data_IF_387776269370
#
_entry.id   IF_387776269370
#
_cell.length_a   1.000
_cell.length_b   1.000
_cell.length_c   1.000
_cell.angle_alpha   90.00
_cell.angle_beta   90.00
_cell.angle_gamma   90.00
#
_symmetry.space_group_name_H-M   'P 1'
#
loop_
_entity.id
_entity.type
_entity.pdbx_description
1 polymer ?
#
# COMPACT_ATOMS: atom_id res chain seq x y z
N UNK A 1 38.97 13.97 8.89
CA UNK A 1 37.50 13.36 8.69
C UNK A 1 36.44 14.55 7.68
N UNK A 2 35.98 14.24 6.76
CA UNK A 2 35.01 14.92 6.52
C UNK A 2 33.78 14.01 5.52
N UNK A 3 33.42 12.78 5.81
CA UNK A 3 32.36 11.90 5.38
C UNK A 3 30.74 12.03 5.55
N UNK A 4 30.63 13.27 6.31
CA UNK A 4 29.66 13.39 6.77
C UNK A 4 28.30 14.32 5.99
N UNK A 5 28.64 15.36 5.17
CA UNK A 5 27.90 16.44 4.91
C UNK A 5 27.45 15.80 3.25
N UNK A 6 28.01 14.71 2.30
CA UNK A 6 27.98 14.31 1.08
C UNK A 6 26.65 13.67 1.57
N UNK A 7 26.41 12.46 2.62
CA UNK A 7 24.84 12.06 2.90
C UNK A 7 24.08 12.32 3.86
N UNK A 8 24.07 13.68 4.19
CA UNK A 8 23.09 14.55 4.95
C UNK A 8 22.35 15.17 3.51
N UNK A 9 23.14 15.70 2.35
CA UNK A 9 22.62 16.45 1.11
C UNK A 9 21.86 15.73 0.65
N UNK A 10 22.31 14.73 0.51
CA UNK A 10 21.55 12.78 -0.09
C UNK A 10 19.97 13.14 0.16
N UNK A 11 20.24 12.84 1.23
CA UNK A 11 19.09 12.60 2.38
C UNK A 11 17.84 13.88 1.99
N UNK A 12 18.61 15.07 2.46
CA UNK A 12 17.63 16.20 1.98
C UNK A 12 17.21 16.73 0.86
N UNK A 13 17.61 16.27 -0.23
CA UNK A 13 17.32 16.46 -1.72
C UNK A 13 16.25 15.08 -2.13
N UNK A 14 16.80 13.91 -1.68
CA UNK A 14 15.58 12.90 -1.58
C UNK A 14 14.45 13.28 -1.03
N UNK A 15 14.03 13.63 0.11
CA UNK A 15 12.86 14.42 0.91
C UNK A 15 12.37 15.61 0.53
N UNK A 16 13.51 16.64 -0.40
CA UNK A 16 12.48 17.74 -0.75
C UNK A 16 11.89 17.32 -2.29
N UNK A 17 12.27 16.31 -2.97
CA UNK A 17 11.89 15.57 -4.37
C UNK A 17 10.52 14.62 -3.77
N UNK A 18 10.74 13.92 -2.96
CA UNK A 18 9.64 13.45 -2.65
C UNK A 18 8.26 14.34 -2.09
N UNK A 19 8.36 15.38 -1.41
CA UNK A 19 7.22 16.60 -1.07
C UNK A 19 6.75 17.07 -2.50
N UNK A 20 7.85 17.67 -3.43
CA UNK A 20 7.60 17.94 -4.35
C UNK A 20 6.39 17.58 -5.41
N UNK A 21 6.90 15.84 -5.31
CA UNK A 21 6.36 14.95 -6.13
C UNK A 21 4.88 15.16 -5.71
N UNK A 22 4.63 14.57 -3.81
CA UNK A 22 3.69 14.99 -3.27
C UNK A 22 2.66 16.38 -3.35
N UNK A 23 3.20 17.49 -3.61
CA UNK A 23 2.55 18.32 -3.89
C UNK A 23 2.06 18.82 -5.39
N UNK A 24 2.58 18.17 -6.43
CA UNK A 24 2.09 17.67 -7.78
C UNK A 24 1.01 16.98 -7.55
N UNK A 25 0.92 15.77 -6.99
CA UNK A 25 -0.34 14.85 -7.04
C UNK A 25 -1.43 15.67 -6.26
N UNK A 26 -0.85 16.43 -4.99
CA UNK A 26 -2.35 16.97 -4.50
C UNK A 26 -2.75 17.90 -5.07
N UNK A 27 -2.21 18.93 -5.95
CA UNK A 27 -3.18 19.83 -6.90
C UNK A 27 -3.83 19.06 -7.81
N UNK A 28 -4.03 17.94 -8.08
CA UNK A 28 -5.36 17.50 -8.72
C UNK A 28 -4.16 17.43 -10.29
N UNK A 29 -3.00 17.54 -10.22
CA UNK A 29 -2.19 17.21 -11.74
C UNK A 29 -2.79 15.65 -12.43
N UNK A 30 -2.90 15.53 -14.08
CA UNK A 30 -2.76 14.27 -14.49
C UNK A 30 -1.56 13.71 -13.99
N UNK A 31 -1.65 12.30 -13.88
CA UNK A 31 -0.63 11.62 -13.51
C UNK A 31 0.63 11.73 -14.49
N UNK A 32 0.28 11.76 -15.96
CA UNK A 32 0.60 11.82 -16.80
C UNK A 32 1.57 12.91 -17.35
N UNK A 33 1.42 13.93 -16.55
CA UNK A 33 2.01 15.66 -16.48
C UNK A 33 3.12 15.42 -14.92
N UNK A 34 2.92 14.17 -14.49
CA UNK A 34 4.04 14.32 -13.32
C UNK A 34 5.17 13.41 -13.95
N UNK A 35 6.20 14.37 -14.15
CA UNK A 35 7.37 13.87 -15.27
C UNK A 35 8.87 13.77 -14.39
N UNK A 36 9.31 13.44 -14.40
CA UNK A 36 10.94 13.84 -13.78
C UNK A 36 11.38 14.85 -14.04
N UNK A 37 11.09 15.67 -15.15
CA UNK A 37 11.67 17.16 -15.14
C UNK A 37 10.89 18.15 -14.65
N UNK A 38 9.11 17.94 -13.93
CA UNK A 38 8.33 18.66 -13.71
C UNK A 38 8.36 18.58 -12.36
N UNK A 39 8.75 17.58 -11.56
CA UNK A 39 9.23 17.17 -10.16
C UNK A 39 11.02 17.53 -9.86
N UNK A 40 11.48 17.60 -10.61
CA UNK A 40 13.32 18.18 -10.62
C UNK A 40 12.86 19.88 -10.50
N UNK A 41 12.67 20.39 -10.91
CA UNK A 41 12.07 21.87 -11.40
C UNK A 41 11.40 22.16 -10.09
N UNK A 42 9.89 21.53 -9.75
CA UNK A 42 9.03 22.31 -7.91
C UNK A 42 10.17 21.37 -7.00
N UNK A 43 11.65 20.78 -7.21
CA UNK A 43 12.27 20.54 -5.90
C UNK A 43 13.46 21.37 -5.93
N UNK A 44 13.56 21.89 -6.92
CA UNK A 44 14.95 22.79 -7.29
C UNK A 44 16.11 21.77 -7.07
N UNK A 45 16.23 20.49 -7.64
CA UNK A 45 17.08 19.78 -7.97
C UNK A 45 17.83 19.68 -9.13
N UNK A 46 18.88 18.88 -9.69
CA UNK A 46 19.37 18.92 -10.93
C UNK A 46 18.89 17.75 -11.54
N UNK A 47 18.25 16.90 -12.65
CA UNK A 47 17.82 16.30 -13.27
C UNK A 47 18.85 14.89 -12.68
N UNK A 48 20.40 15.04 -13.25
CA UNK A 48 21.04 13.99 -12.75
C UNK A 48 21.01 13.30 -11.09
N UNK A 49 20.58 14.50 -10.00
CA UNK A 49 20.43 14.22 -8.65
C UNK A 49 19.02 13.01 -8.76
N UNK A 50 17.98 13.55 -9.55
CA UNK A 50 16.75 13.07 -9.01
C UNK A 50 17.00 11.43 -10.02
N UNK A 51 17.63 11.25 -11.03
CA UNK A 51 17.81 10.30 -11.99
C UNK A 51 18.75 9.27 -10.64
N UNK A 52 19.54 9.74 -9.95
CA UNK A 52 20.91 8.93 -9.13
C UNK A 52 20.05 8.80 -7.87
N UNK A 53 18.71 9.29 -7.69
CA UNK A 53 18.26 8.74 -6.14
C UNK A 53 17.45 8.12 -6.46
N UNK A 54 16.11 8.03 -7.94
CA UNK A 54 15.15 7.23 -8.02
C UNK A 54 15.16 6.49 -8.93
N UNK A 55 16.45 6.70 -9.98
CA UNK A 55 16.16 5.67 -11.34
C UNK A 55 15.34 6.22 -12.24
N UNK A 56 14.02 6.17 -11.87
CA UNK A 56 13.22 5.88 -12.85
C UNK A 56 11.89 6.62 -12.57
N UNK A 57 10.84 7.44 -13.81
CA UNK A 57 9.43 7.71 -12.97
C UNK A 57 8.59 7.36 -11.76
N UNK A 58 8.93 5.76 -12.90
CA UNK A 58 8.30 4.05 -11.29
C UNK A 58 9.03 4.25 -10.04
N UNK A 59 10.40 4.48 -10.31
CA UNK A 59 11.16 4.36 -8.67
C UNK A 59 10.77 5.16 -8.26
N UNK A 60 10.39 6.46 -8.59
CA UNK A 60 10.27 8.04 -8.16
C UNK A 60 8.80 7.57 -7.18
N UNK A 61 7.46 7.18 -8.36
CA UNK A 61 6.46 6.84 -7.82
C UNK A 61 6.33 5.78 -6.44
N UNK A 62 7.10 4.57 -6.83
CA UNK A 62 7.16 3.98 -5.32
C UNK A 62 7.49 4.56 -4.60
N UNK A 63 8.78 5.32 -4.60
CA UNK A 63 9.04 5.96 -3.33
C UNK A 63 8.13 6.94 -2.48
N UNK A 64 7.55 7.60 -3.28
CA UNK A 64 6.18 8.39 -2.92
C UNK A 64 5.23 7.59 -2.09
N UNK A 65 4.94 6.12 -2.61
CA UNK A 65 3.79 5.44 -2.22
C UNK A 65 4.37 5.28 -1.10
N UNK A 66 5.92 4.38 -1.32
CA UNK A 66 6.25 4.11 0.51
C UNK A 66 6.43 5.04 1.55
N UNK A 67 6.64 6.64 1.09
CA UNK A 67 6.74 7.23 1.63
C UNK A 67 5.14 7.47 2.60
N UNK A 68 4.26 7.57 1.59
CA UNK A 68 2.66 7.87 2.06
C UNK A 68 2.35 6.32 3.07
N UNK A 69 2.74 5.33 2.71
CA UNK A 69 2.47 4.48 3.99
C UNK A 69 2.91 4.48 5.18
N UNK A 70 3.90 5.33 5.13
CA UNK A 70 4.78 5.44 6.45
C UNK A 70 4.13 5.20 7.34
N UNK A 71 2.79 6.10 8.14
CA UNK A 71 2.29 6.32 8.53
C UNK A 71 1.55 4.92 9.17
N UNK A 72 0.86 4.34 8.14
CA UNK A 72 0.17 2.88 8.54
C UNK A 72 1.13 1.83 8.60
N UNK A 73 2.62 1.90 8.52
CA UNK A 73 3.50 1.26 9.25
C UNK A 73 4.12 1.27 9.85
N UNK A 74 4.00 2.77 10.94
CA UNK A 74 4.39 2.92 12.07
C UNK A 74 3.49 2.58 12.82
N UNK A 75 1.80 2.66 12.50
CA UNK A 75 0.08 2.83 13.45
C UNK A 75 0.51 0.83 13.68
N UNK A 76 0.83 0.22 12.42
CA UNK A 76 0.83 -1.45 12.68
C UNK A 76 2.07 -2.00 13.51
N UNK A 77 3.09 -1.26 13.34
CA UNK A 77 3.82 -2.11 14.27
C UNK A 77 4.56 -1.75 15.34
N UNK A 78 3.97 -0.10 15.62
CA UNK A 78 4.43 0.49 17.22
C UNK A 78 2.75 1.16 18.07
N UNK A 79 1.96 1.26 17.12
CA UNK A 79 0.81 2.22 17.41
C UNK A 79 -0.16 1.81 18.51
N UNK A 80 -1.09 2.23 18.69
CA UNK A 80 -2.27 1.84 19.73
C UNK A 80 -3.42 0.91 19.12
N UNK A 81 -4.14 0.26 19.51
CA UNK A 81 -5.31 -0.51 18.85
C UNK A 81 -6.35 0.52 17.92
N UNK A 82 -6.90 0.30 16.93
CA UNK A 82 -6.94 -1.40 16.48
C UNK A 82 -5.80 -1.46 15.35
N UNK A 83 -4.56 -0.97 15.00
CA UNK A 83 -3.98 -1.31 14.13
C UNK A 83 -2.36 -2.06 14.65
N UNK A 84 -2.23 -1.26 16.03
CA UNK A 84 -1.16 -1.85 16.80
C UNK A 84 -1.00 -3.20 17.42
N UNK A 85 0.37 -4.12 17.63
CA UNK A 85 0.84 -5.17 17.78
C UNK A 85 -0.57 -6.14 18.99
N UNK A 86 -0.34 -5.41 19.79
CA UNK A 86 -1.46 -5.62 21.11
C UNK A 86 -2.53 -6.18 21.18
N UNK A 87 -3.70 -5.65 19.70
CA UNK A 87 -4.39 -5.66 19.32
C UNK A 87 -4.56 -6.97 18.86
N UNK A 88 -5.82 -8.15 19.51
CA UNK A 88 -5.97 -9.11 19.00
C UNK A 88 -6.24 -9.60 17.54
N UNK A 89 -5.99 -10.84 17.28
CA UNK A 89 -5.81 -10.67 15.26
C UNK A 89 -6.99 -10.37 14.70
N UNK A 90 -8.29 -11.22 15.10
CA UNK A 90 -9.50 -10.94 14.95
C UNK A 90 -10.42 -9.54 14.59
N UNK A 91 -9.59 -8.25 15.63
CA UNK A 91 -9.54 -6.95 15.71
C UNK A 91 -8.75 -6.71 14.69
N UNK A 92 -7.36 -6.81 14.65
CA UNK A 92 -6.72 -6.36 13.89
C UNK A 92 -6.37 -6.68 12.37
N UNK A 93 -6.99 -7.62 11.81
CA UNK A 93 -7.01 -7.85 10.50
C UNK A 93 -7.60 -7.00 9.40
N UNK A 94 -9.38 -6.81 10.18
CA UNK A 94 -9.33 -6.35 9.40
C UNK A 94 -9.66 -4.69 9.40
N UNK A 95 -9.20 -4.23 10.45
CA UNK A 95 -8.60 -2.38 10.89
C UNK A 95 -7.13 -2.99 9.81
N UNK A 96 -6.30 -3.55 9.65
CA UNK A 96 -5.42 -3.62 8.29
C UNK A 96 -6.17 -3.20 7.19
N UNK A 97 -6.99 -4.25 6.87
CA UNK A 97 -7.39 -3.97 5.45
C UNK A 97 -8.18 -2.84 5.39
N UNK A 98 -8.78 -2.47 6.28
CA UNK A 98 -9.70 -1.16 6.25
C UNK A 98 -8.71 -0.14 6.12
N UNK A 99 -7.22 0.29 6.63
CA UNK A 99 -6.67 1.12 6.47
C UNK A 99 -5.69 1.18 4.88
N UNK A 100 -5.51 -0.45 4.66
CA UNK A 100 -5.29 -0.67 3.25
C UNK A 100 -6.05 0.18 2.41
N UNK A 101 -7.36 0.03 2.36
CA UNK A 101 -8.65 0.43 1.48
C UNK A 101 -8.65 1.81 1.58
N UNK A 102 -8.25 2.38 3.02
CA UNK A 102 -8.89 3.97 2.80
C UNK A 102 -6.87 4.42 1.97
N UNK A 103 -6.10 3.97 2.49
CA UNK A 103 -4.95 4.72 1.70
C UNK A 103 -4.87 4.51 0.15
N UNK A 104 -5.32 3.40 -0.34
CA UNK A 104 -5.43 3.37 -1.77
C UNK A 104 -6.79 4.37 -2.40
N UNK A 105 -7.51 4.46 -1.44
CA UNK A 105 -8.72 5.91 -2.16
C UNK A 105 -8.61 7.10 -1.87
N UNK A 106 -7.84 7.42 -1.05
CA UNK A 106 -6.87 8.70 -0.68
C UNK A 106 -6.47 8.87 -1.63
N UNK A 107 -5.09 7.75 -1.93
CA UNK A 107 -3.92 7.87 -2.82
C UNK A 107 -4.30 7.31 -4.68
N UNK A 108 -5.93 7.30 -4.96
CA UNK A 108 -5.88 6.58 -6.28
C UNK A 108 -4.73 7.28 -7.60
N UNK A 109 -5.00 8.71 -7.52
CA UNK A 109 -4.06 9.42 -8.69
C UNK A 109 -2.91 8.35 -8.63
N UNK A 110 -1.66 8.20 -7.76
CA UNK A 110 -0.29 7.79 -7.71
C UNK A 110 -0.60 6.11 -7.96
N UNK A 111 -1.83 5.45 -7.42
CA UNK A 111 -2.02 3.98 -7.87
C UNK A 111 -2.30 4.02 -9.37
N UNK A 112 -3.07 4.50 -9.80
CA UNK A 112 -3.30 4.73 -11.23
C UNK A 112 -1.82 4.83 -11.78
N UNK A 113 -0.99 5.71 -11.70
CA UNK A 113 0.13 6.32 -12.23
C UNK A 113 1.40 4.85 -11.90
N UNK A 114 1.11 4.84 -11.04
CA UNK A 114 1.84 2.86 -10.58
C UNK A 114 1.51 1.91 -11.28
N UNK A 115 0.23 1.47 -11.58
CA UNK A 115 -0.20 0.23 -12.30
C UNK A 115 0.40 0.87 -14.26
N UNK A 116 0.12 1.94 -14.65
CA UNK A 116 0.45 2.15 -16.21
C UNK A 116 1.81 2.30 -16.07
N UNK A 117 2.61 2.63 -15.50
CA UNK A 117 3.93 2.01 -15.03
C UNK A 117 4.79 0.72 -15.45
N UNK A 118 4.11 -0.23 -15.33
CA UNK A 118 3.97 -1.61 -16.08
C UNK A 118 5.46 -2.11 -15.05
N UNK A 119 4.98 -1.58 -13.76
CA UNK A 119 6.15 -2.46 -12.98
C UNK A 119 6.08 -3.78 -12.40
N UNK A 120 5.53 -4.38 -12.97
CA UNK A 120 5.79 -6.00 -13.14
C UNK A 120 4.58 -6.43 -12.24
N UNK A 121 4.30 -7.84 -11.83
CA UNK A 121 3.58 -8.76 -10.65
C UNK A 121 3.22 -8.20 -10.07
N UNK A 122 2.32 -7.39 -9.16
CA UNK A 122 2.38 -6.60 -8.17
C UNK A 122 2.46 -7.95 -6.78
N UNK A 123 2.62 -9.08 -6.92
CA UNK A 123 3.20 -9.99 -6.07
C UNK A 123 4.46 -10.36 -5.84
N UNK A 124 5.31 -9.08 -6.69
CA UNK A 124 7.00 -9.27 -6.67
C UNK A 124 6.89 -7.96 -6.24
N UNK A 125 6.08 -6.89 -5.49
CA UNK A 125 6.60 -6.05 -5.41
C UNK A 125 7.08 -6.20 -3.42
N UNK A 126 8.12 -5.21 -2.78
CA UNK A 126 8.71 -5.73 -1.50
C UNK A 126 7.03 -5.39 -0.04
N UNK A 127 6.33 -4.02 -0.62
CA UNK A 127 5.45 -3.90 0.09
C UNK A 127 4.10 -4.73 0.26
N UNK A 128 4.26 -5.94 -0.80
CA UNK A 128 3.40 -6.72 -0.91
C UNK A 128 3.58 -7.83 0.00
N UNK A 129 4.90 -8.29 -0.45
CA UNK A 129 4.89 -9.65 0.48
C UNK A 129 5.22 -9.46 2.05
N UNK A 130 5.45 -7.87 2.48
CA UNK A 130 5.40 -7.43 3.84
C UNK A 130 4.02 -7.41 4.21
N UNK A 131 3.26 -7.13 3.57
CA UNK A 131 1.30 -7.27 3.82
C UNK A 131 1.17 -8.59 4.05
N UNK A 132 1.24 -9.28 2.92
CA UNK A 132 1.03 -10.68 2.95
C UNK A 132 1.63 -11.20 4.61
N UNK A 133 2.96 -11.36 4.64
CA UNK A 133 3.44 -11.91 5.46
C UNK A 133 3.06 -11.45 6.99
N UNK A 134 2.52 -10.34 7.14
CA UNK A 134 1.99 -10.21 8.62
C UNK A 134 0.53 -10.53 8.36
N UNK A 135 -0.25 -10.44 7.21
CA UNK A 135 -1.46 -11.09 7.39
C UNK A 135 -1.42 -11.95 7.88
N UNK A 136 -0.87 -13.27 6.95
CA UNK A 136 -0.62 -14.69 7.09
C UNK A 136 -0.28 -14.87 8.60
N UNK A 137 0.61 -14.06 9.34
CA UNK A 137 0.97 -14.47 10.88
C UNK A 137 -0.35 -14.28 11.49
N UNK A 138 -0.97 -13.01 11.10
CA UNK A 138 -1.86 -12.61 11.81
C UNK A 138 -3.22 -13.64 12.21
N UNK A 139 -3.26 -14.25 10.79
CA UNK A 139 -4.15 -15.32 10.42
C UNK A 139 -4.27 -16.56 11.00
N UNK A 140 -2.70 -17.24 11.25
CA UNK A 140 -2.28 -18.14 11.55
C UNK A 140 -3.12 -18.33 13.14
N UNK A 141 -2.62 -17.49 13.92
CA UNK A 141 -3.38 -17.06 15.65
C UNK A 141 -5.02 -17.35 15.69
N UNK A 142 -5.27 -17.33 14.45
CA UNK A 142 -6.95 -17.36 15.15
C UNK A 142 -7.75 -18.60 14.62
N UNK A 143 -7.76 -19.04 16.10
CA UNK A 143 -8.77 -20.53 16.26
C UNK A 143 -9.20 -20.95 14.86
N UNK A 144 -9.27 -22.38 14.19
CA UNK A 144 -10.11 -22.77 13.24
C UNK A 144 -9.81 -22.33 12.12
N UNK A 145 -8.75 -21.24 11.96
CA UNK A 145 -9.06 -20.68 10.43
C UNK A 145 -7.88 -21.65 10.25
N UNK A 146 -8.19 -22.01 8.40
CA UNK A 146 -7.21 -23.10 8.12
C UNK A 146 -6.85 -22.61 6.79
N UNK A 147 -5.43 -22.41 6.50
CA UNK A 147 -4.74 -21.84 4.76
C UNK A 147 -5.00 -20.45 5.01
N UNK A 148 -3.78 -20.34 6.07
CA UNK A 148 -3.66 -19.05 6.02
C UNK A 148 -2.96 -18.09 5.04
N UNK A 149 -2.16 -18.35 4.56
CA UNK A 149 -1.62 -18.07 3.15
C UNK A 149 -2.00 -17.57 2.47
N UNK A 150 -2.99 -18.85 1.55
CA UNK A 150 -3.69 -18.25 0.66
C UNK A 150 -5.09 -17.41 1.28
N UNK A 151 -5.80 -17.37 2.53
CA UNK A 151 -6.43 -16.64 3.27
C UNK A 151 -5.60 -14.99 2.79
N UNK A 152 -4.45 -14.98 3.33
CA UNK A 152 -3.87 -13.58 3.19
C UNK A 152 -4.19 -13.24 1.73
N UNK A 153 -3.35 -13.44 0.66
CA UNK A 153 -3.66 -13.40 -0.81
C UNK A 153 -5.09 -12.67 -1.30
N UNK A 154 -6.17 -13.67 -0.39
CA UNK A 154 -7.67 -13.46 -0.91
C UNK A 154 -7.63 -12.29 -0.05
N UNK A 155 -7.47 -11.74 1.24
CA UNK A 155 -7.89 -10.57 1.84
C UNK A 155 -7.20 -9.52 1.15
N UNK A 156 -6.23 -9.75 0.54
CA UNK A 156 -5.01 -8.13 -0.27
C UNK A 156 -5.68 -8.02 -1.52
N UNK A 157 -6.17 -9.37 -2.44
CA UNK A 157 -6.77 -9.31 -3.31
C UNK A 157 -7.95 -8.54 -3.25
N UNK A 158 -8.79 -8.42 -2.27
CA UNK A 158 -10.04 -7.43 -2.42
C UNK A 158 -9.69 -5.92 -2.01
N UNK A 159 -8.47 -5.85 -1.64
CA UNK A 159 -7.71 -4.04 -1.52
C UNK A 159 -6.86 -4.07 -2.80
N UNK A 160 -6.52 -4.60 -4.14
CA UNK A 160 -6.33 -4.20 -4.99
C UNK A 160 -6.60 -2.93 -5.75
N UNK A 161 -5.53 -2.05 -6.11
CA UNK A 161 -6.09 -0.86 -6.57
C UNK A 161 -6.52 -0.95 -7.88
N UNK A 162 -6.58 -1.51 -8.85
CA UNK A 162 -7.33 -1.69 -10.01
C UNK A 162 -8.73 -2.19 -9.32
N UNK A 163 -9.33 -2.91 -8.08
CA UNK A 163 -10.54 -2.95 -8.12
C UNK A 163 -10.73 -1.85 -7.54
N UNK A 164 -10.19 -1.42 -6.29
CA UNK A 164 -10.82 0.21 -6.19
C UNK A 164 -10.72 1.30 -6.17
N UNK A 165 -9.77 1.44 -7.92
CA UNK A 165 -10.47 2.06 -9.32
C UNK A 165 -11.64 1.99 -10.04
N UNK A 166 -11.78 0.49 -9.98
CA UNK A 166 -13.13 0.30 -10.79
C UNK A 166 -14.25 0.34 -10.10
N UNK A 167 -14.27 0.14 -9.03
CA UNK A 167 -15.28 0.15 -7.92
C UNK A 167 -15.75 1.74 -7.20
N UNK A 168 -14.93 2.79 -7.25
CA UNK A 168 -14.93 3.87 -6.30
C UNK A 168 -14.33 5.18 -8.03
N UNK A 169 -14.04 5.07 -9.11
CA UNK A 169 -13.79 5.68 -10.39
C UNK A 169 -14.75 5.21 -11.39
N UNK A 170 -15.53 3.84 -11.69
CA UNK A 170 -16.44 3.95 -12.47
C UNK A 170 -17.45 3.32 -12.50
N UNK A 171 -18.07 2.59 -10.93
CA UNK A 171 -19.48 2.25 -10.95
C UNK A 171 -19.49 3.61 -9.33
N UNK A 172 -18.52 4.25 -9.45
CA UNK A 172 -18.90 5.15 -8.02
C UNK A 172 -19.62 4.79 -6.87
N UNK A 173 -19.10 4.02 -6.84
CA UNK A 173 -19.35 3.29 -4.98
C UNK A 173 -18.73 4.01 -4.20
N UNK A 174 -19.73 4.93 -3.44
CA UNK A 174 -19.20 5.58 -1.82
C UNK A 174 -18.17 4.87 -1.51
N UNK A 175 -17.33 5.38 -0.74
CA UNK A 175 -16.06 5.40 0.14
C UNK A 175 -16.49 4.04 1.13
N UNK A 176 -17.60 5.06 2.16
CA UNK A 176 -18.21 3.82 3.07
C UNK A 176 -18.94 2.89 2.86
N UNK A 177 -19.71 2.73 1.55
CA UNK A 177 -19.86 1.41 1.08
C UNK A 177 -18.91 0.42 1.12
N UNK A 178 -17.58 0.82 0.07
CA UNK A 178 -16.68 -0.07 0.02
C UNK A 178 -16.02 -0.53 1.44
N UNK A 179 -16.02 0.46 2.12
CA UNK A 179 -15.27 0.14 4.02
C UNK A 179 -16.17 -1.23 4.03
N UNK A 180 -17.59 -0.92 4.32
CA UNK A 180 -18.56 -1.99 4.58
C UNK A 180 -18.81 -3.44 4.28
N UNK A 181 -18.65 -3.08 2.77
CA UNK A 181 -18.44 -4.33 2.01
C UNK A 181 -17.26 -5.02 1.90
N UNK A 182 -16.11 -4.66 2.54
CA UNK A 182 -14.79 -4.76 2.61
C UNK A 182 -14.99 -6.02 4.25
N UNK A 183 -15.61 -4.99 5.54
CA UNK A 183 -15.60 -5.57 6.72
C UNK A 183 -16.57 -6.74 6.84
N UNK A 184 -17.42 -6.99 6.15
CA UNK A 184 -18.55 -8.24 6.09
C UNK A 184 -18.04 -9.26 4.68
N UNK A 185 -17.18 -9.04 4.40
CA UNK A 185 -16.64 -9.68 3.62
C UNK A 185 -15.44 -10.57 4.46
N UNK A 186 -14.53 -9.79 5.29
CA UNK A 186 -13.39 -10.23 6.04
C UNK A 186 -13.81 -10.95 7.06
N UNK A 187 -15.37 -10.16 8.06
CA UNK A 187 -15.98 -10.89 9.03
C UNK A 187 -16.22 -12.73 8.79
N UNK A 188 -16.91 -12.35 7.40
CA UNK A 188 -17.14 -13.95 7.02
C UNK A 188 -15.92 -14.99 6.60
N UNK A 189 -15.51 -14.32 6.32
CA UNK A 189 -14.31 -15.50 6.29
C UNK A 189 -13.01 -15.64 7.46
N UNK A 190 -13.30 -14.52 8.71
CA UNK A 190 -12.69 -14.76 9.85
C UNK A 190 -13.69 -16.01 10.59
N UNK A 191 -14.88 -15.60 10.21
CA UNK A 191 -16.03 -16.61 11.07
C UNK A 191 -16.20 -17.99 10.31
N UNK A 192 -15.61 -18.26 8.66
CA UNK A 192 -15.48 -19.91 8.09
C UNK A 192 -15.10 -20.68 8.87
N UNK A 193 -15.50 -21.87 9.38
CA UNK A 193 -14.89 -22.60 10.27
C UNK A 193 -14.17 -23.29 8.86
N UNK A 194 -13.17 -24.62 9.00
CA UNK A 194 -12.81 -25.43 8.20
C UNK A 194 -14.05 -26.48 7.53
N UNK A 195 -14.06 -26.03 6.02
CA UNK A 195 -15.02 -26.29 5.39
C UNK A 195 -14.96 -28.08 5.56
N UNK A 196 -15.76 -28.97 6.20
CA UNK A 196 -16.08 -29.95 6.53
C UNK A 196 -16.86 -30.67 4.86
N UNK A 197 -15.48 -31.53 4.41
CA UNK A 197 -15.64 -32.37 3.05
C UNK A 197 -15.44 -31.87 1.95
N UNK A 198 -13.91 -31.74 1.76
CA UNK A 198 -13.34 -32.19 0.72
C UNK A 198 -12.35 -33.32 1.33
N UNK A 199 -13.12 -34.66 2.19
CA UNK A 199 -11.98 -35.37 2.48
C UNK A 199 -12.02 -36.75 0.92
N UNK A 200 -10.75 -36.52 0.88
CA UNK A 200 -10.38 -37.13 -0.26
C UNK A 200 -11.19 -38.60 -0.48
N UNK A 201 -11.90 -38.79 -1.49
CA UNK A 201 -12.16 -40.31 -1.79
C UNK A 201 -11.13 -40.56 -3.25
N UNK A 202 -10.10 -41.11 -2.81
CA UNK A 202 -9.05 -41.46 -4.05
C UNK A 202 -8.31 -42.72 -3.04
#
# INVERSE_FOLDING_TARGET
>A
MPERKPRKDAARNRQAVLAAADALFARGESPEGITMAAVAAAADVGKGTLFRAFGDRPGLLRALCEARLEPVREAVEAGPPPLGPATPPRQRVPALLDALLCFKLDNRPLMLALEESGSGSPYQAEHYARWHGLLDTMLEQIPGLTDSDFTAHALLAATRADLVEHLAGHERVPRERMRAQLANFTARVLDSGPVRGLANEG
#
